data_IF_881033467127
#
_entry.id   IF_881033467127
#
_cell.length_a   1.000
_cell.length_b   1.000
_cell.length_c   1.000
_cell.angle_alpha   90.00
_cell.angle_beta   90.00
_cell.angle_gamma   90.00
#
_symmetry.space_group_name_H-M   'P 1'
#
loop_
_entity.id
_entity.type
_entity.pdbx_description
1 polymer ?
#
# COMPACT_ATOMS: atom_id res chain seq x y z
N UNK A 1 23.05 -19.50 -9.21
CA UNK A 1 21.42 -19.34 -8.98
C UNK A 1 21.29 -20.26 -8.00
N UNK A 2 21.32 -19.60 -6.44
CA UNK A 2 21.22 -20.30 -5.35
C UNK A 2 19.94 -20.22 -4.90
N UNK A 3 19.55 -21.16 -4.42
CA UNK A 3 18.30 -21.97 -3.90
C UNK A 3 18.58 -21.29 -2.76
N UNK A 4 17.30 -20.32 -2.27
CA UNK A 4 17.21 -20.22 -0.80
C UNK A 4 16.14 -20.66 0.16
N UNK A 5 15.76 -22.07 0.23
CA UNK A 5 14.63 -22.16 1.33
C UNK A 5 14.89 -21.14 2.57
N UNK A 6 13.40 -20.77 3.11
CA UNK A 6 13.79 -19.77 4.21
C UNK A 6 13.91 -20.61 5.47
N UNK A 7 13.42 -21.82 5.90
CA UNK A 7 13.62 -22.84 6.81
C UNK A 7 13.89 -23.69 6.41
N UNK A 8 14.23 -24.41 5.31
CA UNK A 8 15.51 -26.39 4.90
C UNK A 8 14.70 -27.39 5.69
N UNK A 9 13.33 -26.96 5.97
CA UNK A 9 12.48 -28.36 6.66
C UNK A 9 11.45 -28.69 6.37
N UNK A 10 10.68 -27.71 5.14
CA UNK A 10 9.34 -28.30 4.98
C UNK A 10 9.42 -29.45 3.26
N UNK A 11 8.95 -30.38 3.83
CA UNK A 11 8.08 -30.66 2.18
C UNK A 11 7.10 -30.33 1.72
N UNK A 12 7.20 -29.69 1.03
CA UNK A 12 5.99 -28.42 -0.37
C UNK A 12 4.94 -29.70 -0.19
N UNK A 13 3.98 -28.53 0.03
CA UNK A 13 2.87 -28.34 -0.81
C UNK A 13 3.04 -27.94 -2.12
N UNK A 14 2.93 -28.53 -3.29
CA UNK A 14 3.41 -28.55 -5.04
C UNK A 14 3.55 -27.13 -5.22
N UNK A 15 3.23 -26.46 -4.98
CA UNK A 15 4.33 -24.33 -5.09
C UNK A 15 5.63 -24.72 -6.02
N UNK A 16 5.99 -24.27 -6.52
CA UNK A 16 7.49 -23.82 -6.32
C UNK A 16 8.07 -22.90 -5.46
N UNK A 17 9.32 -23.13 -5.52
CA UNK A 17 10.39 -22.45 -4.67
C UNK A 17 10.12 -21.02 -4.78
N UNK A 18 10.42 -20.28 -3.55
CA UNK A 18 10.52 -18.71 -3.39
C UNK A 18 11.49 -18.32 -4.12
N UNK A 19 11.28 -17.02 -4.66
CA UNK A 19 12.34 -16.19 -5.39
C UNK A 19 13.07 -15.55 -4.51
N UNK A 20 14.38 -14.54 -4.81
CA UNK A 20 14.77 -14.08 -3.81
C UNK A 20 13.85 -12.73 -3.08
N UNK A 21 13.16 -12.22 -4.62
CA UNK A 21 11.83 -11.12 -4.25
C UNK A 21 11.35 -11.68 -3.42
N UNK A 22 10.81 -12.96 -3.49
CA UNK A 22 9.56 -12.80 -2.84
C UNK A 22 9.95 -13.49 -1.19
N UNK A 23 11.55 -13.79 -1.37
CA UNK A 23 11.81 -14.05 0.78
C UNK A 23 12.13 -12.61 0.96
N UNK A 24 12.55 -11.67 0.38
CA UNK A 24 13.08 -10.12 0.56
C UNK A 24 11.64 -9.26 1.13
N UNK A 25 10.87 -10.02 0.30
CA UNK A 25 9.41 -9.49 0.87
C UNK A 25 9.06 -9.76 1.77
N UNK A 26 8.87 -11.20 2.33
CA UNK A 26 8.52 -11.67 3.39
C UNK A 26 9.34 -11.48 4.47
N UNK A 27 10.76 -11.53 4.48
CA UNK A 27 11.58 -10.68 5.44
C UNK A 27 11.11 -9.36 5.74
N UNK A 28 10.77 -8.48 4.94
CA UNK A 28 9.88 -7.15 5.41
C UNK A 28 8.70 -7.19 6.08
N UNK A 29 7.64 -8.25 5.90
CA UNK A 29 6.22 -8.60 6.42
C UNK A 29 6.56 -8.50 8.05
N UNK A 30 8.09 -9.78 7.64
CA UNK A 30 8.34 -10.21 8.93
C UNK A 30 8.85 -8.97 10.18
N UNK A 31 9.64 -8.27 9.28
CA UNK A 31 9.92 -6.93 10.44
C UNK A 31 8.89 -6.06 11.03
N UNK A 32 7.72 -5.91 10.08
CA UNK A 32 6.76 -4.78 10.39
C UNK A 32 5.90 -5.33 11.19
N UNK A 33 5.56 -6.63 10.82
CA UNK A 33 4.51 -7.69 12.07
C UNK A 33 4.43 -7.13 13.59
N UNK A 34 2.82 -7.14 13.51
CA UNK A 34 2.40 -7.25 14.92
C UNK A 34 1.39 -7.77 15.29
N UNK A 35 1.81 -8.47 16.72
CA UNK A 35 1.26 -9.41 16.92
C UNK A 35 0.13 -9.24 18.16
N UNK A 36 -0.41 -9.65 18.66
CA UNK A 36 -1.39 -9.64 19.66
C UNK A 36 -0.55 -10.41 21.00
N UNK A 37 -0.26 -11.47 20.91
CA UNK A 37 0.79 -12.13 21.68
C UNK A 37 2.25 -12.80 20.59
N UNK A 38 3.17 -11.73 21.79
CA UNK A 38 4.60 -11.69 21.15
C UNK A 38 5.50 -13.30 21.44
N UNK A 39 4.39 -14.16 22.09
CA UNK A 39 4.75 -15.09 22.35
C UNK A 39 4.94 -16.11 21.18
N UNK A 40 4.11 -15.74 19.96
CA UNK A 40 3.73 -16.18 18.41
C UNK A 40 4.59 -16.16 17.94
N UNK A 41 4.99 -14.95 17.95
CA UNK A 41 6.43 -14.60 17.28
C UNK A 41 7.83 -15.34 17.41
N UNK A 42 8.03 -15.59 19.17
CA UNK A 42 9.09 -15.94 19.61
C UNK A 42 8.80 -17.50 18.85
N UNK A 43 8.05 -18.67 19.33
CA UNK A 43 7.90 -19.75 18.92
C UNK A 43 7.72 -20.31 17.58
N UNK A 44 7.43 -19.50 16.53
CA UNK A 44 7.18 -19.65 15.17
C UNK A 44 8.63 -19.03 14.81
N UNK A 45 9.60 -18.26 14.95
CA UNK A 45 10.82 -17.46 14.27
C UNK A 45 11.29 -18.54 13.50
N UNK A 46 11.21 -19.63 13.90
CA UNK A 46 11.89 -20.44 12.57
C UNK A 46 10.94 -20.97 11.46
N UNK A 47 9.77 -20.61 11.32
CA UNK A 47 8.73 -20.68 10.13
C UNK A 47 7.76 -19.32 10.54
N UNK A 48 8.37 -18.57 9.18
CA UNK A 48 7.95 -17.21 9.78
C UNK A 48 6.78 -17.22 8.73
N UNK A 49 6.24 -17.48 7.66
CA UNK A 49 5.13 -18.06 7.18
C UNK A 49 3.68 -18.14 8.16
N UNK A 50 3.87 -19.23 8.90
CA UNK A 50 3.34 -19.57 10.13
C UNK A 50 3.02 -18.42 10.90
N UNK A 51 3.99 -17.72 11.70
CA UNK A 51 4.23 -16.76 12.03
C UNK A 51 3.27 -15.61 11.98
N UNK A 52 3.49 -15.36 10.51
CA UNK A 52 2.96 -13.99 9.57
C UNK A 52 1.78 -14.66 9.71
N UNK A 53 0.75 -15.37 9.54
CA UNK A 53 -0.91 -16.00 9.12
C UNK A 53 -1.50 -15.74 10.56
N UNK A 54 -0.65 -15.34 12.03
CA UNK A 54 -0.96 -14.90 13.52
C UNK A 54 -1.03 -13.58 13.69
N UNK A 55 0.07 -12.85 12.85
CA UNK A 55 -0.06 -11.50 12.76
C UNK A 55 -1.17 -11.11 12.52
N UNK A 56 -1.44 -9.70 13.25
CA UNK A 56 -2.72 -8.56 13.44
C UNK A 56 -3.40 -8.56 11.59
N UNK A 57 -2.17 -8.01 10.65
CA UNK A 57 -2.42 -7.94 9.62
C UNK A 57 -3.02 -8.91 8.03
N UNK A 58 -2.74 -10.26 8.88
CA UNK A 58 -2.35 -11.25 8.16
C UNK A 58 -3.07 -12.61 8.66
N UNK A 59 -3.94 -12.62 9.92
CA UNK A 59 -4.18 -12.84 10.75
C UNK A 59 -5.37 -13.69 10.14
N UNK A 60 -5.91 -15.18 9.88
CA UNK A 60 -6.58 -16.05 9.45
C UNK A 60 -6.34 -16.24 7.92
N UNK A 61 -4.81 -16.26 7.49
CA UNK A 61 -4.52 -16.68 5.70
C UNK A 61 -3.95 -17.72 6.39
N UNK A 62 -3.93 -18.68 5.37
CA UNK A 62 -2.76 -19.90 5.63
C UNK A 62 -2.05 -19.48 4.62
N UNK A 63 -0.53 -20.14 5.47
CA UNK A 63 0.83 -19.84 4.56
C UNK A 63 0.83 -19.29 3.36
N UNK A 64 0.21 -20.59 2.63
CA UNK A 64 0.23 -20.35 0.85
C UNK A 64 -0.74 -19.44 0.65
N UNK A 65 -1.27 -18.61 1.05
CA UNK A 65 -2.36 -17.32 0.68
C UNK A 65 -1.30 -16.33 0.83
N UNK A 66 -0.79 -15.99 1.48
CA UNK A 66 0.59 -15.40 1.71
C UNK A 66 1.29 -15.30 0.35
N UNK A 67 2.20 -16.40 0.44
CA UNK A 67 2.67 -16.80 -1.18
C UNK A 67 2.31 -15.94 -2.10
N UNK A 68 0.86 -16.38 -2.21
CA UNK A 68 -0.08 -16.11 -3.47
C UNK A 68 -0.16 -14.68 -3.88
N UNK A 69 -0.52 -13.75 -2.56
CA UNK A 69 -0.31 -12.26 -1.94
C UNK A 69 0.50 -12.17 -2.73
N UNK A 70 2.31 -12.32 -2.37
CA UNK A 70 3.24 -11.65 -2.83
C UNK A 70 3.46 -12.07 -4.35
N UNK A 71 3.08 -13.00 -4.35
CA UNK A 71 3.06 -13.35 -6.34
C UNK A 71 2.36 -12.08 -6.94
N UNK A 72 0.70 -11.95 -6.62
CA UNK A 72 -0.05 -11.51 -6.74
C UNK A 72 0.49 -9.62 -6.85
N UNK A 73 0.81 -9.33 -6.19
CA UNK A 73 1.64 -8.12 -6.13
C UNK A 73 2.94 -7.56 -7.14
N UNK A 74 3.30 -9.01 -7.69
CA UNK A 74 5.00 -8.87 -8.53
C UNK A 74 3.74 -8.43 -9.98
N UNK A 75 2.87 -9.43 -10.12
CA UNK A 75 1.87 -9.28 -11.41
C UNK A 75 1.13 -7.65 -11.68
N UNK A 76 1.06 -7.46 -10.70
CA UNK A 76 0.62 -5.76 -10.69
C UNK A 76 -1.14 -5.70 -11.40
N UNK A 77 -1.31 -4.57 -11.64
CA UNK A 77 -2.61 -4.48 -11.97
C UNK A 77 -3.03 -5.23 -13.48
N UNK A 78 -4.40 -5.66 -13.59
CA UNK A 78 -4.65 -6.01 -15.16
C UNK A 78 -5.39 -4.86 -15.64
N UNK A 79 -5.73 -5.35 -17.29
CA UNK A 79 -5.61 -4.71 -17.99
C UNK A 79 -7.48 -3.87 -17.55
N UNK A 80 -7.99 -5.09 -16.45
CA UNK A 80 -9.25 -4.24 -16.25
C UNK A 80 -9.47 -3.31 -15.30
N UNK A 81 -8.53 -3.36 -14.12
CA UNK A 81 -7.98 -2.76 -13.11
C UNK A 81 -7.95 -1.20 -13.67
N UNK A 82 -6.87 -1.54 -14.37
CA UNK A 82 -6.82 -0.29 -15.12
C UNK A 82 -8.01 0.79 -16.16
N UNK A 83 -8.63 -0.05 -16.50
CA UNK A 83 -10.03 0.24 -17.23
C UNK A 83 -11.12 1.30 -16.39
N UNK A 84 -10.74 0.34 -14.92
CA UNK A 84 -12.09 0.66 -13.78
C UNK A 84 -11.65 2.00 -13.75
N UNK A 85 -10.50 2.15 -13.41
CA UNK A 85 -9.65 3.25 -12.88
C UNK A 85 -10.04 4.64 -13.88
N UNK A 86 -9.56 4.11 -15.34
CA UNK A 86 -9.83 5.06 -16.36
C UNK A 86 -11.52 5.53 -16.02
N UNK A 87 -12.25 4.72 -16.25
CA UNK A 87 -13.89 4.92 -16.49
C UNK A 87 -14.54 5.61 -14.74
N UNK A 88 -13.94 5.53 -13.93
CA UNK A 88 -14.39 6.23 -12.68
C UNK A 88 -13.49 7.50 -12.47
N UNK A 89 -12.48 7.83 -13.27
CA UNK A 89 -12.06 9.74 -13.64
C UNK A 89 -13.14 10.32 -14.85
N UNK A 90 -13.45 11.26 -13.93
CA UNK A 90 -14.58 12.36 -14.58
C UNK A 90 -13.68 13.71 -14.96
N UNK A 91 -13.49 14.69 -15.56
CA UNK A 91 -13.25 15.72 -15.64
C UNK A 91 -13.30 16.17 -14.55
N UNK A 92 -14.07 16.47 -13.24
CA UNK A 92 -14.00 16.83 -12.27
C UNK A 92 -13.61 16.69 -10.72
N UNK A 93 -12.98 14.90 -11.37
CA UNK A 93 -12.20 14.79 -9.65
C UNK A 93 -11.37 15.39 -9.50
N UNK A 94 -11.30 15.71 -8.16
CA UNK A 94 -10.02 16.22 -7.39
C UNK A 94 -9.55 15.30 -6.54
N UNK A 95 -9.65 13.93 -6.20
CA UNK A 95 -9.43 12.95 -5.52
C UNK A 95 -9.34 11.87 -5.85
N UNK A 96 -8.40 10.80 -6.23
CA UNK A 96 -8.64 9.56 -6.40
C UNK A 96 -7.81 8.96 -5.11
N UNK A 97 -8.64 8.02 -4.44
CA UNK A 97 -8.39 6.90 -3.73
C UNK A 97 -8.09 5.61 -3.89
N UNK A 98 -7.05 5.17 -4.09
CA UNK A 98 -6.11 3.93 -4.02
C UNK A 98 -6.45 3.16 -2.98
N UNK A 99 -6.99 1.58 -2.71
CA UNK A 99 -6.76 0.93 -1.63
C UNK A 99 -5.72 -0.34 -1.94
N UNK A 100 -5.16 -1.18 -1.50
CA UNK A 100 -4.43 -2.15 -1.71
C UNK A 100 -3.55 -2.45 -3.36
N UNK A 101 -4.25 -3.09 -3.83
CA UNK A 101 -3.67 -3.48 -5.11
C UNK A 101 -4.20 -1.95 -6.17
N UNK A 102 -5.56 -1.81 -5.74
CA UNK A 102 -6.33 -0.54 -6.74
C UNK A 102 -5.72 0.71 -6.54
N UNK A 103 -4.46 0.99 -5.65
CA UNK A 103 -3.59 1.85 -5.71
C UNK A 103 -2.62 2.15 -6.65
N UNK A 104 -2.14 0.67 -6.76
CA UNK A 104 -1.38 0.14 -7.92
C UNK A 104 -1.42 0.74 -9.28
N UNK A 105 -2.87 0.56 -9.48
CA UNK A 105 -3.69 0.59 -11.11
C UNK A 105 -3.82 2.09 -11.10
N UNK A 106 -4.10 3.23 -9.90
CA UNK A 106 -4.54 4.15 -9.82
C UNK A 106 -3.32 4.85 -10.64
N UNK A 107 -2.03 4.77 -9.97
CA UNK A 107 -0.38 5.34 -10.03
C UNK A 107 -0.67 5.15 -11.43
N UNK A 108 -0.22 4.35 -12.03
CA UNK A 108 -0.29 3.36 -13.13
C UNK A 108 -0.64 4.50 -14.08
N UNK A 109 -2.20 4.55 -14.26
CA UNK A 109 -2.90 5.30 -14.87
C UNK A 109 -2.97 6.53 -14.78
N UNK A 110 -2.58 7.42 -13.46
CA UNK A 110 -2.10 8.71 -13.63
C UNK A 110 -1.23 9.13 -13.83
N UNK A 111 0.09 8.09 -14.31
CA UNK A 111 1.32 8.49 -14.83
C UNK A 111 1.47 8.82 -16.19
N UNK A 112 0.54 7.89 -17.00
CA UNK A 112 0.46 7.76 -18.35
C UNK A 112 -0.39 8.86 -18.66
N UNK A 113 -1.60 9.30 -17.63
CA UNK A 113 -2.39 10.28 -18.45
C UNK A 113 -2.10 11.52 -19.28
N UNK A 114 -2.55 11.64 -20.83
CA UNK A 114 -2.40 13.22 -21.37
C UNK A 114 -3.16 14.20 -20.64
N UNK A 115 -2.13 15.50 -20.77
CA UNK A 115 -2.68 16.92 -21.09
C UNK A 115 -4.25 16.62 -20.16
N UNK A 116 -4.45 16.24 -19.18
CA UNK A 116 -5.30 17.10 -18.38
C UNK A 116 -4.89 18.48 -17.41
N UNK A 117 -4.94 19.47 -17.61
CA UNK A 117 -4.08 20.40 -16.03
C UNK A 117 -3.30 19.53 -15.28
N UNK A 118 -2.09 19.21 -15.05
CA UNK A 118 -1.48 17.98 -14.09
C UNK A 118 -1.45 18.52 -12.39
N UNK A 119 -2.80 19.47 -12.13
CA UNK A 119 -2.24 20.31 -11.12
C UNK A 119 -4.02 20.22 -10.07
N UNK A 120 -4.71 19.09 -10.44
CA UNK A 120 -6.19 19.66 -10.00
C UNK A 120 -6.35 18.29 -9.21
N UNK A 121 -5.44 17.10 -8.88
CA UNK A 121 -5.94 15.60 -8.62
C UNK A 121 -5.01 14.96 -7.22
N UNK A 122 -5.57 14.93 -6.04
CA UNK A 122 -5.14 14.44 -5.57
C UNK A 122 -4.80 12.80 -5.36
N UNK A 123 -4.05 12.14 -5.29
CA UNK A 123 -3.89 11.06 -5.30
C UNK A 123 -3.89 10.80 -3.87
N UNK A 124 -4.77 9.74 -3.11
CA UNK A 124 -4.35 8.93 -2.01
C UNK A 124 -4.48 7.90 -2.38
N UNK A 125 -3.13 7.25 -2.15
CA UNK A 125 -3.00 5.60 -1.63
C UNK A 125 -3.50 4.97 0.04
N UNK A 126 -3.59 4.19 0.11
CA UNK A 126 -4.23 3.41 1.66
C UNK A 126 -3.57 1.89 1.39
N UNK A 127 -2.91 1.49 1.95
CA UNK A 127 -2.62 -0.18 2.19
C UNK A 127 -1.92 -0.59 1.05
N UNK A 128 -1.11 0.19 0.80
CA UNK A 128 -0.79 0.13 -0.79
C UNK A 128 0.51 -0.91 -0.77
N UNK A 129 0.35 -1.74 -2.11
CA UNK A 129 2.14 -2.43 -1.88
C UNK A 129 3.03 -1.90 -3.08
N UNK A 130 3.06 -0.79 -2.83
CA UNK A 130 3.60 0.07 -3.80
C UNK A 130 5.01 0.77 -3.08
N UNK A 131 5.41 -0.09 -1.75
CA UNK A 131 6.68 -0.17 -1.27
C UNK A 131 7.65 -1.09 -2.27
N UNK A 132 6.91 -1.92 -2.44
CA UNK A 132 7.60 -3.04 -3.00
C UNK A 132 7.72 -3.18 -4.43
N UNK A 133 7.52 -2.28 -5.24
CA UNK A 133 7.48 -2.16 -6.56
C UNK A 133 8.32 -1.07 -7.05
N UNK A 134 9.40 -1.29 -7.53
CA UNK A 134 10.68 -0.43 -7.87
C UNK A 134 10.25 -0.29 -9.33
N UNK A 135 9.86 1.05 -9.84
CA UNK A 135 9.83 1.47 -10.94
C UNK A 135 9.34 2.83 -11.30
N UNK A 136 9.23 3.35 -12.22
CA UNK A 136 9.11 5.07 -12.63
C UNK A 136 8.04 5.47 -12.92
N UNK A 137 7.10 4.99 -12.53
CA UNK A 137 5.89 5.61 -12.18
C UNK A 137 5.74 6.40 -11.95
N UNK A 138 6.09 7.87 -11.92
CA UNK A 138 4.95 8.96 -10.82
C UNK A 138 4.29 9.52 -11.55
N UNK A 139 2.99 9.42 -10.53
CA UNK A 139 1.99 9.95 -10.94
C UNK A 139 1.77 11.02 -11.40
N UNK A 140 0.75 11.41 -12.32
CA UNK A 140 0.64 12.99 -12.68
C UNK A 140 -0.41 13.59 -11.87
N UNK A 141 0.12 13.87 -10.51
CA UNK A 141 -1.24 14.64 -9.46
C UNK A 141 -0.28 15.89 -8.64
N UNK A 142 -1.43 16.78 -8.65
CA UNK A 142 -1.38 18.19 -7.69
C UNK A 142 -0.08 17.70 -6.23
N UNK A 143 -0.67 16.41 -6.08
CA UNK A 143 -0.29 15.96 -3.99
C UNK A 143 -0.59 14.81 -4.22
N UNK A 144 0.42 13.27 -3.54
CA UNK A 144 0.66 12.43 -3.53
C UNK A 144 0.57 12.24 -2.05
N UNK A 145 -0.41 11.74 -1.36
CA UNK A 145 -0.83 11.76 0.12
C UNK A 145 -1.14 9.79 0.18
N UNK A 146 0.02 9.19 1.12
CA UNK A 146 0.11 7.93 1.45
C UNK A 146 -0.08 7.87 2.93
N UNK A 147 -1.13 6.33 2.91
CA UNK A 147 -1.52 6.33 4.78
C UNK A 147 -0.96 4.35 4.31
N UNK A 148 -0.41 4.32 5.49
CA UNK A 148 0.05 3.30 5.94
C UNK A 148 -0.02 3.02 7.42
N UNK A 149 -0.47 2.03 7.89
CA UNK A 149 -0.18 1.81 9.27
C UNK A 149 0.79 0.60 9.14
N UNK A 150 1.04 1.02 10.93
CA UNK A 150 2.82 0.34 11.36
C UNK A 150 2.57 -1.03 11.35
N UNK A 151 1.69 -1.47 10.95
CA UNK A 151 1.57 -3.21 10.72
C UNK A 151 1.19 -3.70 10.17
N UNK A 152 0.99 -2.86 8.69
CA UNK A 152 0.81 -3.36 7.36
C UNK A 152 1.89 -3.90 6.84
N UNK A 153 2.09 -5.05 6.51
CA UNK A 153 3.41 -5.90 5.96
C UNK A 153 2.81 -5.08 4.61
N UNK A 154 2.32 -5.37 4.34
CA UNK A 154 1.53 -5.25 2.43
C UNK A 154 2.15 -3.44 1.81
N UNK A 155 1.60 -2.90 2.94
CA UNK A 155 2.22 -1.09 2.88
C UNK A 155 3.89 -1.42 3.67
N UNK A 156 4.57 -1.73 3.89
CA UNK A 156 6.08 -1.55 4.29
C UNK A 156 6.30 -1.16 5.68
N UNK A 157 4.83 -0.71 6.06
CA UNK A 157 4.69 0.00 7.35
C UNK A 157 5.40 1.29 7.52
N UNK A 158 6.48 1.69 6.80
CA UNK A 158 7.30 2.84 6.95
C UNK A 158 6.80 3.84 5.63
N UNK A 159 6.04 3.78 5.07
CA UNK A 159 5.64 4.86 4.45
C UNK A 159 5.94 4.68 2.63
N UNK A 160 6.13 5.34 1.87
CA UNK A 160 6.20 5.43 0.53
C UNK A 160 7.66 6.35 0.14
N UNK A 161 7.85 7.13 0.80
CA UNK A 161 8.68 8.05 0.69
C UNK A 161 10.08 7.87 1.10
N UNK A 162 10.51 6.79 1.21
CA UNK A 162 11.97 5.58 1.27
C UNK A 162 12.15 4.96 -0.11
N UNK A 163 11.14 5.27 -1.04
CA UNK A 163 11.00 4.45 -2.41
C UNK A 163 10.55 5.36 -3.73
N UNK A 164 9.90 6.37 -3.24
CA UNK A 164 9.23 7.17 -3.84
C UNK A 164 10.04 8.74 -4.34
N UNK A 165 10.57 8.75 -2.97
CA UNK A 165 11.21 10.48 -2.80
C UNK A 165 10.07 11.37 -2.01
N UNK A 166 10.51 12.70 -1.95
CA UNK A 166 9.78 13.68 -1.42
C UNK A 166 8.50 14.29 -1.76
N UNK A 167 8.19 13.27 -3.43
CA UNK A 167 6.94 13.69 -3.92
C UNK A 167 5.41 13.32 -3.00
N UNK A 168 5.92 11.96 -2.46
CA UNK A 168 5.02 11.14 -1.54
C UNK A 168 4.75 11.88 -0.35
N UNK A 169 3.81 12.22 0.39
CA UNK A 169 3.58 12.85 1.79
C UNK A 169 2.61 11.54 2.52
N UNK A 170 3.88 10.99 3.71
CA UNK A 170 3.57 9.74 4.06
C UNK A 170 2.52 9.85 5.22
N UNK A 171 1.35 9.75 5.55
CA UNK A 171 0.66 9.41 7.26
C UNK A 171 1.04 7.99 7.78
N UNK A 172 1.81 7.69 8.21
CA UNK A 172 1.81 6.31 9.16
C UNK A 172 1.18 6.81 10.38
N UNK A 173 0.09 5.42 10.56
CA UNK A 173 -0.64 5.40 11.63
C UNK A 173 -0.88 4.10 12.39
N UNK A 174 -1.47 4.21 13.10
CA UNK A 174 -1.59 2.69 14.17
C UNK A 174 -3.02 2.38 13.97
N UNK A 175 -3.45 2.21 13.16
CA UNK A 175 -5.34 1.69 13.30
C UNK A 175 -5.56 0.46 13.31
N UNK A 176 -5.01 -0.23 13.25
CA UNK A 176 -4.89 -1.83 13.67
C UNK A 176 -5.60 -2.20 12.45
N UNK A 177 -5.13 -2.87 11.12
CA UNK A 177 -5.22 -3.23 9.94
C UNK A 177 -5.78 -4.38 10.19
N UNK A 178 -6.39 -5.21 11.04
CA UNK A 178 -6.59 -6.27 10.97
C UNK A 178 -7.59 -6.92 9.90
N UNK A 179 -6.93 -8.67 9.60
CA UNK A 179 -7.43 -8.93 8.65
C UNK A 179 -7.72 -8.01 7.20
N UNK A 180 -6.77 -7.45 6.95
CA UNK A 180 -6.28 -6.13 5.34
C UNK A 180 -7.93 -5.29 5.53
N UNK A 181 -8.78 -5.50 6.46
CA UNK A 181 -9.97 -4.32 5.99
C UNK A 181 -9.74 -2.93 5.43
N UNK A 182 -10.53 -2.41 4.65
CA UNK A 182 -9.93 -1.00 4.44
C UNK A 182 -10.85 -0.07 5.55
N UNK A 183 -11.58 -0.63 6.54
CA UNK A 183 -12.39 -0.15 7.37
C UNK A 183 -11.85 0.91 8.60
N UNK A 184 -10.33 -0.06 9.41
CA UNK A 184 -9.51 0.83 10.05
C UNK A 184 -8.98 2.27 9.73
N UNK A 185 -8.89 1.97 8.24
CA UNK A 185 -8.18 3.05 7.71
C UNK A 185 -9.00 4.15 7.78
N UNK A 186 -10.09 4.26 6.56
CA UNK A 186 -10.92 4.94 5.95
C UNK A 186 -11.89 5.62 7.18
N UNK A 187 -11.66 4.40 8.71
CA UNK A 187 -12.34 5.43 9.98
C UNK A 187 -11.33 6.39 10.36
N UNK A 188 -9.96 6.27 10.13
CA UNK A 188 -9.11 6.60 10.70
C UNK A 188 -8.73 8.48 10.53
N UNK A 189 -9.08 9.76 11.84
CA UNK A 189 -8.46 10.91 11.49
C UNK A 189 -7.40 11.01 10.60
N UNK A 190 -6.34 10.42 10.28
CA UNK A 190 -5.37 10.47 9.22
C UNK A 190 -6.25 10.36 7.81
N UNK A 191 -6.92 9.85 7.59
CA UNK A 191 -7.64 9.41 6.30
C UNK A 191 -8.58 11.12 6.40
N UNK A 192 -9.42 11.10 6.96
CA UNK A 192 -10.20 12.60 7.26
C UNK A 192 -8.84 13.77 6.83
N UNK A 193 -8.10 13.77 7.25
CA UNK A 193 -6.96 14.95 6.64
C UNK A 193 -6.79 14.87 5.54
N UNK A 194 -6.76 13.57 5.39
CA UNK A 194 -6.39 13.04 3.87
C UNK A 194 -6.89 13.70 2.70
N UNK A 195 -8.36 13.59 2.84
CA UNK A 195 -9.35 14.13 1.99
C UNK A 195 -9.76 15.67 2.36
N UNK A 196 -9.43 16.15 3.75
CA UNK A 196 -9.80 17.24 3.66
C UNK A 196 -8.74 18.01 2.81
N UNK A 197 -7.52 17.54 2.82
CA UNK A 197 -6.49 18.33 1.66
C UNK A 197 -6.58 18.18 0.88
N UNK A 198 -7.52 17.00 -0.03
CA UNK A 198 -7.87 17.04 -1.14
C UNK A 198 -8.96 18.09 -2.05
N UNK A 199 -9.77 18.13 -1.07
CA UNK A 199 -10.55 19.23 -0.72
C UNK A 199 -10.88 20.64 -0.68
N UNK A 200 -9.94 21.11 0.42
CA UNK A 200 -9.29 22.47 0.38
C UNK A 200 -8.62 23.85 0.08
N UNK A 201 -8.83 22.68 -1.25
CA UNK A 201 -8.19 24.08 -2.24
C UNK A 201 -8.92 25.36 -2.63
N UNK A 202 -9.81 26.06 -1.77
CA UNK A 202 -10.83 27.13 -1.59
C UNK A 202 -10.36 28.04 -0.10
N UNK A 203 -8.98 27.81 0.05
CA UNK A 203 -8.77 28.66 0.94
C UNK A 203 -7.82 29.40 0.53
N UNK A 204 -6.88 29.29 -0.87
CA UNK A 204 -5.89 30.27 -1.18
C UNK A 204 -6.10 32.13 -2.12
N UNK A 205 -7.26 31.89 -2.45
CA UNK A 205 -8.31 32.91 -3.03
C UNK A 205 -9.41 33.90 -2.38
N UNK A 206 -9.74 33.46 -1.03
CA UNK A 206 -10.16 34.72 -0.39
C UNK A 206 -9.95 36.06 0.18
N UNK A 207 -10.13 36.40 -1.00
CA UNK A 207 -9.02 38.14 -0.88
C UNK A 207 -9.49 38.60 0.61
N UNK A 208 -8.12 39.06 1.00
CA UNK A 208 -8.26 40.98 2.07
C UNK A 208 -8.98 42.03 0.97
N UNK A 209 -10.48 41.49 0.88
CA UNK A 209 -11.05 42.87 1.23
C UNK A 209 -10.69 44.10 2.57
N UNK A 210 -9.59 44.39 2.49
CA UNK A 210 -9.37 45.46 3.58
C UNK A 210 -10.44 46.43 3.02
N UNK A 211 -11.44 46.37 4.05
CA UNK A 211 -11.97 47.90 4.24
C UNK A 211 -11.14 48.85 4.60
N UNK A 212 -11.02 50.01 3.94
CA UNK A 212 -10.82 51.14 4.47
C UNK A 212 -10.56 52.37 3.35
#
# INVERSE_FOLDING_TARGET
MAIVDVDGRTEHSGEPPLTGWEAEVLERWWRVARFDDEAVRREFAADRLVALSRSRFFTGLPPEDLIRTVRAMMSGPTAGDHRAVREALAPETRAVVGFGLGAVAAVDVLARRPAVPREAVTLITVGSPLAWRHGPARPRVREWINLADVGDGLAGGEGLAPYHGEDVHDMVMDCDPRLRAPRPYIASPEFGRALLRAFDTAGSGLGRRDGA
#
